data_IF_648369041569
#
_entry.id   IF_648369041569
#
_cell.length_a   1.000
_cell.length_b   1.000
_cell.length_c   1.000
_cell.angle_alpha   90.00
_cell.angle_beta   90.00
_cell.angle_gamma   90.00
#
_symmetry.space_group_name_H-M   'P 1'
#
loop_
_entity.id
_entity.type
_entity.pdbx_description
1 polymer ?
#
# COMPACT_ATOMS: atom_id res chain seq x y z
N UNK A 1 68.25 45.29 -58.12
CA UNK A 1 68.35 44.35 -56.67
C UNK A 1 67.35 44.73 -55.67
N UNK A 2 67.05 45.65 -55.48
CA UNK A 2 66.15 46.03 -54.26
C UNK A 2 64.72 45.70 -54.16
N UNK A 3 64.19 45.42 -55.63
CA UNK A 3 62.57 44.98 -55.80
C UNK A 3 62.76 43.57 -55.44
N UNK A 4 63.51 43.09 -55.76
CA UNK A 4 63.10 41.22 -54.89
C UNK A 4 63.26 40.93 -53.54
N UNK A 5 64.40 42.47 -52.82
CA UNK A 5 64.46 42.10 -51.46
C UNK A 5 62.70 42.71 -50.29
N UNK A 6 62.36 43.58 -51.27
CA UNK A 6 61.07 43.82 -51.22
C UNK A 6 60.07 42.87 -50.90
N UNK A 7 60.22 42.34 -52.04
CA UNK A 7 58.95 41.21 -52.33
C UNK A 7 59.33 40.03 -51.39
N UNK A 8 60.61 39.87 -50.99
CA UNK A 8 60.90 38.82 -50.27
C UNK A 8 60.49 39.00 -48.37
N UNK A 9 60.66 40.40 -48.10
CA UNK A 9 60.05 40.70 -46.94
C UNK A 9 58.33 40.48 -46.84
N UNK A 10 57.64 41.11 -48.05
CA UNK A 10 55.95 41.06 -47.91
C UNK A 10 56.12 39.44 -47.80
N UNK A 11 56.46 38.61 -48.55
CA UNK A 11 56.08 36.98 -48.65
C UNK A 11 56.36 36.36 -47.03
N UNK A 12 57.30 36.93 -46.57
CA UNK A 12 57.56 35.99 -45.08
C UNK A 12 56.91 37.17 -44.01
N UNK A 13 56.52 38.12 -44.22
CA UNK A 13 55.66 38.80 -43.35
C UNK A 13 53.80 37.87 -43.39
N UNK A 14 53.61 37.45 -44.83
CA UNK A 14 52.36 36.65 -45.50
C UNK A 14 52.49 35.33 -44.50
N UNK A 15 53.32 34.76 -44.72
CA UNK A 15 53.95 33.61 -44.41
C UNK A 15 53.62 33.31 -42.57
N UNK A 16 54.46 34.30 -42.26
CA UNK A 16 53.84 34.34 -40.45
C UNK A 16 52.79 34.70 -40.27
N UNK A 17 51.93 35.30 -40.90
CA UNK A 17 50.35 36.05 -40.39
C UNK A 17 49.47 34.63 -40.76
N UNK A 18 50.04 33.76 -42.17
CA UNK A 18 49.17 32.40 -42.36
C UNK A 18 49.77 31.66 -40.74
N UNK A 19 50.89 31.42 -40.67
CA UNK A 19 51.33 30.32 -39.51
C UNK A 19 50.35 30.69 -38.03
N UNK A 20 50.65 32.07 -37.82
CA UNK A 20 49.66 32.81 -36.71
C UNK A 20 48.13 32.38 -36.80
N UNK A 21 47.53 32.55 -37.91
CA UNK A 21 45.88 31.86 -38.09
C UNK A 21 45.78 30.47 -38.18
N UNK A 22 46.71 29.97 -38.42
CA UNK A 22 46.95 28.56 -38.47
C UNK A 22 46.79 28.05 -36.73
N UNK A 23 47.77 28.90 -36.15
CA UNK A 23 47.83 28.61 -34.51
C UNK A 23 46.66 29.04 -33.82
N UNK A 24 46.03 30.37 -34.09
CA UNK A 24 44.75 30.72 -33.28
C UNK A 24 43.51 29.62 -34.16
N UNK A 25 43.61 28.86 -35.10
CA UNK A 25 42.45 27.75 -35.78
C UNK A 25 42.59 27.04 -34.65
N UNK A 26 44.35 26.54 -34.32
CA UNK A 26 44.27 25.13 -33.73
C UNK A 26 43.69 24.96 -32.42
N UNK A 27 44.10 26.38 -31.50
CA UNK A 27 43.73 26.54 -30.24
C UNK A 27 42.33 26.85 -30.20
N UNK A 28 41.38 27.68 -31.25
CA UNK A 28 39.80 27.17 -31.09
C UNK A 28 38.95 25.96 -31.25
N UNK A 29 39.84 25.24 -32.19
CA UNK A 29 39.46 23.83 -32.38
C UNK A 29 39.81 23.10 -31.06
N UNK A 30 40.64 23.04 -30.49
CA UNK A 30 41.47 22.44 -29.60
C UNK A 30 40.08 23.40 -27.85
N UNK A 31 40.13 24.09 -27.96
CA UNK A 31 39.07 25.41 -27.29
C UNK A 31 37.73 24.96 -27.43
N UNK A 32 37.02 24.75 -28.12
CA UNK A 32 35.39 24.72 -28.52
C UNK A 32 35.14 22.86 -29.08
N UNK A 33 35.97 21.95 -28.65
CA UNK A 33 36.00 20.86 -29.25
C UNK A 33 34.59 19.99 -28.87
N UNK A 34 34.67 20.59 -27.36
CA UNK A 34 33.56 20.23 -26.70
C UNK A 34 31.94 20.46 -26.64
N UNK A 35 31.98 21.87 -27.61
CA UNK A 35 30.84 22.34 -27.72
C UNK A 35 29.58 21.66 -28.34
N UNK A 36 30.00 20.67 -29.24
CA UNK A 36 29.06 20.23 -30.17
C UNK A 36 28.39 18.86 -29.17
N UNK A 37 29.04 18.77 -28.17
CA UNK A 37 28.73 17.34 -26.93
C UNK A 37 28.08 18.04 -26.10
N UNK A 38 27.98 19.51 -25.77
CA UNK A 38 27.80 20.31 -25.01
C UNK A 38 26.64 21.03 -24.90
N UNK A 39 26.04 20.77 -26.38
CA UNK A 39 24.74 21.13 -26.85
C UNK A 39 24.08 20.40 -27.08
N UNK A 40 24.25 19.13 -27.57
CA UNK A 40 23.53 18.23 -27.27
C UNK A 40 22.86 17.83 -26.07
N UNK A 41 23.63 17.64 -25.05
CA UNK A 41 23.51 17.64 -23.43
C UNK A 41 22.57 18.38 -23.22
N UNK A 42 22.59 19.74 -23.82
CA UNK A 42 21.45 20.73 -23.17
C UNK A 42 20.64 20.73 -23.87
N UNK A 43 20.47 20.29 -25.56
CA UNK A 43 19.48 20.29 -25.91
C UNK A 43 18.63 18.95 -25.53
N UNK A 44 18.82 17.78 -24.97
CA UNK A 44 18.38 17.18 -23.59
C UNK A 44 18.12 17.41 -22.98
N UNK A 45 17.04 18.51 -23.11
CA UNK A 45 15.93 19.06 -22.41
C UNK A 45 14.92 18.19 -21.25
N UNK A 46 15.27 17.31 -20.54
CA UNK A 46 14.31 16.78 -19.51
C UNK A 46 13.73 18.44 -19.26
N UNK A 47 12.46 18.03 -20.20
CA UNK A 47 11.50 19.34 -19.21
C UNK A 47 11.27 18.54 -17.55
N UNK A 48 11.77 19.39 -16.98
CA UNK A 48 10.85 19.84 -15.22
C UNK A 48 10.18 20.55 -15.49
N UNK A 49 8.93 19.54 -15.75
CA UNK A 49 7.42 20.65 -15.35
C UNK A 49 7.42 20.55 -13.93
N UNK A 50 7.55 22.41 -14.01
CA UNK A 50 7.65 22.69 -12.44
C UNK A 50 6.79 23.81 -12.34
N UNK A 51 5.88 22.73 -11.56
CA UNK A 51 4.36 23.54 -11.08
C UNK A 51 4.84 24.09 -9.89
N UNK A 52 4.35 25.20 -9.87
CA UNK A 52 4.42 25.98 -8.75
C UNK A 52 3.64 25.18 -8.01
N UNK A 53 3.82 25.92 -6.60
CA UNK A 53 2.99 25.97 -5.23
C UNK A 53 1.89 26.71 -5.45
N UNK A 54 1.97 27.25 -5.98
CA UNK A 54 0.40 28.22 -6.42
C UNK A 54 -0.47 27.43 -7.39
N UNK A 55 0.01 26.99 -8.52
CA UNK A 55 -1.21 26.16 -9.25
C UNK A 55 -0.83 24.45 -8.71
N UNK A 56 -0.71 24.20 -7.92
CA UNK A 56 -1.06 22.76 -7.04
C UNK A 56 -2.33 23.05 -6.28
N UNK A 57 -2.05 24.40 -5.61
CA UNK A 57 -3.03 24.76 -4.65
C UNK A 57 -4.13 25.11 -4.91
N UNK A 58 -4.51 25.37 -5.86
CA UNK A 58 -5.41 26.00 -7.10
C UNK A 58 -5.92 24.60 -7.72
N UNK A 59 -5.48 24.04 -8.40
CA UNK A 59 -6.05 22.56 -9.03
C UNK A 59 -6.02 21.71 -7.71
N UNK A 60 -5.72 21.93 -6.66
CA UNK A 60 -6.43 21.29 -5.60
C UNK A 60 -7.71 21.58 -5.30
N UNK A 61 -7.74 23.29 -5.04
CA UNK A 61 -8.98 23.30 -4.62
C UNK A 61 -10.41 23.39 -5.69
N UNK A 62 -9.81 23.22 -7.01
CA UNK A 62 -10.58 22.88 -8.20
C UNK A 62 -11.27 21.84 -8.29
N UNK A 63 -10.07 20.27 -8.56
CA UNK A 63 -10.72 19.51 -7.83
C UNK A 63 -11.35 18.59 -6.71
N UNK A 64 -11.15 19.50 -5.58
CA UNK A 64 -12.17 19.37 -4.42
C UNK A 64 -13.34 20.12 -4.69
N UNK A 65 -13.75 20.95 -5.28
CA UNK A 65 -14.99 21.54 -5.48
C UNK A 65 -15.81 20.53 -6.66
N UNK A 66 -14.88 19.96 -7.47
CA UNK A 66 -15.57 18.96 -8.61
C UNK A 66 -16.22 18.19 -7.80
N UNK A 67 -14.92 17.13 -7.23
CA UNK A 67 -15.28 15.86 -6.24
C UNK A 67 -15.94 15.92 -5.27
N UNK A 68 -15.89 16.90 -4.09
CA UNK A 68 -16.46 16.89 -3.08
C UNK A 68 -18.02 16.52 -3.38
N UNK A 69 -19.01 17.72 -4.23
CA UNK A 69 -20.41 17.18 -3.78
C UNK A 69 -20.71 15.32 -4.66
N UNK A 70 -20.04 14.76 -5.20
CA UNK A 70 -19.91 13.37 -5.92
C UNK A 70 -19.62 12.15 -4.20
N UNK A 71 -18.65 12.96 -3.70
CA UNK A 71 -17.71 11.59 -2.25
C UNK A 71 -19.69 12.38 -1.34
N UNK A 72 -19.88 13.28 -1.61
CA UNK A 72 -21.34 13.53 -0.13
C UNK A 72 -22.05 13.02 -0.90
N UNK A 73 -22.46 13.01 -2.03
CA UNK A 73 -23.73 11.92 -2.82
C UNK A 73 -23.41 10.63 -2.41
N UNK A 74 -22.31 10.55 -2.52
CA UNK A 74 -21.63 8.45 -2.46
C UNK A 74 -22.09 8.09 -0.92
N UNK A 75 -21.19 9.42 0.01
CA UNK A 75 -21.64 8.89 1.51
C UNK A 75 -23.11 8.73 1.66
N UNK A 76 -23.52 10.03 1.22
CA UNK A 76 -25.50 10.12 1.53
C UNK A 76 -26.03 8.38 1.65
N UNK A 77 -25.95 8.16 -0.10
CA UNK A 77 -26.50 7.08 -0.53
C UNK A 77 -25.98 5.53 0.70
N UNK A 78 -24.70 5.49 1.07
CA UNK A 78 -24.13 4.59 1.62
C UNK A 78 -24.73 4.74 3.20
N UNK A 79 -24.82 6.16 4.00
CA UNK A 79 -25.41 6.23 5.32
C UNK A 79 -26.96 5.74 5.06
N UNK A 80 -27.76 5.88 4.23
CA UNK A 80 -28.87 5.33 3.74
C UNK A 80 -29.09 3.94 3.68
N UNK A 81 -28.36 2.94 2.79
CA UNK A 81 -27.88 1.92 3.11
C UNK A 81 -27.94 1.18 4.01
N UNK A 82 -26.99 1.81 4.83
CA UNK A 82 -26.49 1.13 6.07
C UNK A 82 -27.53 1.32 7.05
N UNK A 83 -28.50 2.56 7.04
CA UNK A 83 -29.88 2.70 7.91
C UNK A 83 -30.89 1.67 7.46
N UNK A 84 -31.01 1.59 6.54
CA UNK A 84 -31.55 0.06 5.60
C UNK A 84 -31.11 -1.00 6.71
N UNK A 85 -29.89 -1.27 6.41
CA UNK A 85 -29.56 -2.74 6.64
C UNK A 85 -29.80 -2.84 8.21
N UNK A 86 -29.60 -2.23 8.99
CA UNK A 86 -29.62 -1.90 10.42
C UNK A 86 -30.99 -2.20 10.98
N UNK A 87 -31.99 -1.27 9.97
CA UNK A 87 -33.41 -1.62 10.44
C UNK A 87 -33.86 -3.13 9.85
N UNK A 88 -33.37 -3.72 8.74
CA UNK A 88 -33.46 -4.84 8.79
C UNK A 88 -32.87 -5.86 9.44
N UNK A 89 -31.61 -5.90 10.52
CA UNK A 89 -31.05 -6.13 11.30
C UNK A 89 -32.08 -6.49 12.21
N UNK A 90 -32.21 -5.01 13.23
CA UNK A 90 -33.27 -4.76 13.98
C UNK A 90 -34.71 -6.34 13.72
N UNK A 91 -35.17 -5.93 12.89
CA UNK A 91 -36.67 -6.81 12.58
C UNK A 91 -35.76 -8.19 12.53
N UNK A 92 -34.98 -8.59 11.71
CA UNK A 92 -34.42 -10.08 11.94
C UNK A 92 -34.41 -10.23 12.99
N UNK A 93 -33.33 -9.88 14.28
CA UNK A 93 -33.40 -9.90 15.67
C UNK A 93 -34.87 -10.03 16.84
N UNK A 94 -35.80 -9.08 16.07
CA UNK A 94 -37.33 -9.29 16.83
C UNK A 94 -37.58 -10.71 16.34
N UNK A 95 -37.93 -11.32 14.99
CA UNK A 95 -38.25 -12.68 14.72
C UNK A 95 -37.05 -13.46 14.98
N UNK A 96 -35.97 -13.55 15.32
CA UNK A 96 -35.50 -15.17 15.70
C UNK A 96 -35.92 -14.13 17.24
N UNK A 97 -35.76 -13.17 18.46
CA UNK A 97 -36.66 -13.59 19.89
C UNK A 97 -37.61 -14.23 19.40
N UNK A 98 -38.27 -13.39 18.87
CA UNK A 98 -40.05 -14.23 18.60
C UNK A 98 -40.17 -15.94 18.88
N UNK A 99 -38.99 -16.60 17.83
CA UNK A 99 -38.81 -17.74 17.78
C UNK A 99 -38.17 -18.70 18.96
N UNK A 100 -37.45 -17.67 19.61
CA UNK A 100 -36.69 -18.04 20.90
C UNK A 100 -37.67 -18.41 22.18
N UNK A 101 -38.65 -17.80 22.17
CA UNK A 101 -40.24 -17.51 23.26
C UNK A 101 -40.82 -18.67 22.75
N UNK A 102 -41.02 -19.41 21.13
CA UNK A 102 -41.86 -20.31 20.87
C UNK A 102 -41.30 -21.56 21.37
N UNK A 103 -40.21 -21.74 21.25
CA UNK A 103 -39.01 -22.91 21.48
C UNK A 103 -39.26 -23.23 22.76
N UNK A 104 -38.84 -22.11 23.42
CA UNK A 104 -38.98 -22.29 25.10
C UNK A 104 -40.38 -22.40 25.97
N UNK A 105 -41.76 -22.19 25.16
CA UNK A 105 -42.78 -22.50 25.51
C UNK A 105 -43.24 -23.97 24.79
N UNK A 106 -42.93 -24.31 23.75
CA UNK A 106 -42.74 -25.63 23.08
C UNK A 106 -41.70 -26.89 24.32
N UNK A 107 -40.66 -26.71 24.68
CA UNK A 107 -39.55 -27.04 25.85
C UNK A 107 -40.81 -27.47 27.19
N UNK A 108 -40.84 -25.98 27.25
CA UNK A 108 -41.44 -25.85 28.53
C UNK A 108 -42.79 -27.10 28.45
N UNK A 109 -43.44 -27.31 27.90
CA UNK A 109 -44.91 -28.32 27.81
C UNK A 109 -44.57 -29.51 27.48
N UNK A 110 -43.45 -29.60 26.66
CA UNK A 110 -42.49 -30.75 26.70
C UNK A 110 -42.72 -31.50 28.38
N UNK A 111 -41.64 -30.33 29.05
CA UNK A 111 -41.11 -30.96 30.42
C UNK A 111 -42.17 -31.04 31.10
N UNK A 112 -42.95 -30.43 31.34
CA UNK A 112 -44.17 -30.41 31.90
C UNK A 112 -45.35 -31.34 31.54
N UNK A 113 -45.11 -31.74 30.87
CA UNK A 113 -45.60 -33.32 29.58
C UNK A 113 -45.07 -34.65 30.48
N UNK A 114 -43.88 -34.61 30.68
CA UNK A 114 -42.89 -35.04 31.10
C UNK A 114 -42.84 -36.13 32.80
N UNK A 115 -43.35 -34.91 33.25
CA UNK A 115 -43.03 -34.51 34.99
C UNK A 115 -44.60 -35.14 35.00
N UNK A 116 -45.83 -35.17 34.58
CA UNK A 116 -47.22 -35.51 34.79
C UNK A 116 -47.15 -37.18 34.22
N UNK A 117 -45.98 -37.60 33.47
CA UNK A 117 -45.72 -39.24 33.30
C UNK A 117 -45.67 -40.14 34.78
N UNK A 118 -46.58 -40.29 35.70
CA UNK A 118 -46.96 -41.56 36.09
C UNK A 118 -46.94 -42.78 35.77
N UNK A 119 -45.49 -43.54 36.16
CA UNK A 119 -44.84 -44.93 35.33
C UNK A 119 -46.15 -45.67 35.49
N UNK A 120 -47.28 -45.68 34.80
CA UNK A 120 -48.50 -46.64 34.16
C UNK A 120 -48.30 -46.84 32.59
N UNK A 121 -47.66 -48.75 32.66
CA UNK A 121 -47.44 -48.87 31.44
C UNK A 121 -48.07 -49.20 30.73
N UNK A 122 -49.41 -48.42 30.26
CA UNK A 122 -50.44 -48.98 29.51
C UNK A 122 -50.69 -47.57 28.59
N UNK A 123 -50.06 -47.00 27.47
CA UNK A 123 -50.56 -45.89 26.68
C UNK A 123 -49.76 -45.33 25.77
N UNK A 124 -48.12 -46.34 25.59
CA UNK A 124 -48.01 -46.80 24.22
C UNK A 124 -48.11 -45.69 23.40
N UNK A 125 -49.41 -46.05 22.67
CA UNK A 125 -50.76 -45.10 21.43
C UNK A 125 -50.60 -44.02 21.27
N UNK A 126 -50.73 -43.47 22.59
CA UNK A 126 -50.66 -41.65 22.17
C UNK A 126 -49.63 -41.01 22.29
N UNK A 127 -48.45 -41.23 21.31
CA UNK A 127 -46.84 -41.37 21.67
C UNK A 127 -46.93 -40.80 19.83
N UNK A 128 -46.44 -39.67 20.05
CA UNK A 128 -45.76 -39.01 19.48
C UNK A 128 -46.13 -37.35 18.85
N UNK A 129 -45.32 -36.45 19.49
CA UNK A 129 -45.75 -35.09 18.69
C UNK A 129 -45.84 -35.38 17.43
N UNK A 130 -46.87 -35.04 16.08
CA UNK A 130 -47.06 -35.47 15.06
C UNK A 130 -45.42 -35.34 14.30
N UNK A 131 -44.95 -36.00 13.44
CA UNK A 131 -43.76 -36.61 13.39
C UNK A 131 -43.50 -35.18 12.16
N UNK A 132 -45.01 -34.75 11.68
CA UNK A 132 -45.23 -33.17 11.34
C UNK A 132 -44.46 -31.36 11.96
N UNK A 133 -44.59 -31.90 13.21
CA UNK A 133 -44.50 -30.60 14.30
C UNK A 133 -43.17 -30.79 14.23
N UNK A 134 -42.35 -31.65 14.79
CA UNK A 134 -40.99 -32.42 14.54
C UNK A 134 -40.28 -31.99 13.93
N UNK A 135 -40.56 -32.30 12.42
CA UNK A 135 -39.88 -31.47 10.92
C UNK A 135 -39.79 -30.05 11.10
N UNK A 136 -41.06 -29.96 11.30
CA UNK A 136 -41.42 -28.20 11.42
C UNK A 136 -40.40 -27.10 12.31
N UNK A 137 -40.10 -27.60 13.47
CA UNK A 137 -38.88 -27.58 14.58
C UNK A 137 -37.55 -27.74 14.03
N UNK A 138 -37.03 -28.72 13.30
CA UNK A 138 -35.74 -29.25 12.47
C UNK A 138 -35.72 -28.28 11.41
N UNK A 139 -36.86 -28.16 10.58
CA UNK A 139 -37.06 -27.01 9.71
C UNK A 139 -36.27 -25.43 9.53
N UNK A 140 -37.15 -25.14 11.41
CA UNK A 140 -37.00 -23.91 11.58
C UNK A 140 -35.59 -23.53 11.84
N UNK A 141 -35.02 -24.32 12.59
CA UNK A 141 -33.67 -24.53 13.32
C UNK A 141 -32.41 -24.49 11.73
N UNK A 142 -32.99 -25.49 11.29
CA UNK A 142 -31.73 -25.09 9.96
C UNK A 142 -31.56 -23.39 9.34
N UNK A 143 -32.91 -23.00 9.71
CA UNK A 143 -32.98 -21.96 8.81
C UNK A 143 -32.64 -20.57 9.68
N UNK A 144 -32.84 -21.05 11.09
CA UNK A 144 -31.63 -19.92 11.67
C UNK A 144 -30.42 -20.05 11.69
N UNK A 145 -29.78 -21.33 11.43
CA UNK A 145 -28.06 -21.52 11.09
C UNK A 145 -27.78 -20.83 9.63
N UNK A 146 -28.93 -21.43 8.53
CA UNK A 146 -28.52 -20.15 7.47
C UNK A 146 -28.37 -19.32 7.39
N UNK A 147 -29.21 -18.03 8.39
CA UNK A 147 -29.31 -16.98 8.41
C UNK A 147 -27.91 -16.64 9.49
N UNK A 148 -27.41 -17.14 10.15
CA UNK A 148 -26.38 -16.60 11.08
C UNK A 148 -25.01 -17.11 9.86
N UNK A 149 -24.92 -18.32 8.72
CA UNK A 149 -24.55 -18.11 8.27
C UNK A 149 -23.63 -17.43 7.03
N UNK A 150 -24.66 -16.93 6.42
CA UNK A 150 -25.39 -15.57 5.72
C UNK A 150 -24.80 -14.14 6.34
N UNK A 151 -25.05 -14.05 7.48
CA UNK A 151 -24.40 -13.04 8.03
C UNK A 151 -22.73 -12.94 8.45
N UNK A 152 -22.11 -13.91 8.84
CA UNK A 152 -20.80 -14.17 8.52
C UNK A 152 -20.38 -14.26 7.41
N UNK A 153 -20.54 -14.41 6.26
CA UNK A 153 -20.30 -14.21 5.10
C UNK A 153 -20.37 -13.06 4.70
N UNK A 154 -21.42 -12.43 5.09
CA UNK A 154 -22.21 -10.83 4.29
C UNK A 154 -20.57 -10.15 5.31
N UNK A 155 -20.31 -10.50 6.09
CA UNK A 155 -18.75 -9.35 7.16
C UNK A 155 -17.44 -9.96 5.87
N UNK A 156 -17.84 -10.86 5.76
CA UNK A 156 -16.16 -11.63 4.93
C UNK A 156 -15.96 -11.13 3.48
N UNK A 157 -17.17 -9.80 3.02
CA UNK A 157 -17.33 -9.89 1.75
C UNK A 157 -16.76 -7.89 1.47
N UNK A 158 -15.95 -7.68 2.81
CA UNK A 158 -15.31 -6.46 3.25
C UNK A 158 -14.12 -6.77 2.45
N UNK A 159 -13.93 -6.19 1.24
CA UNK A 159 -12.89 -6.43 0.37
C UNK A 159 -11.54 -6.71 1.08
N UNK A 160 -11.21 -8.23 1.01
CA UNK A 160 -9.72 -8.28 0.96
C UNK A 160 -8.62 -7.78 0.29
N UNK A 161 -8.26 -6.41 1.12
CA UNK A 161 -6.55 -6.24 0.14
C UNK A 161 -6.06 -7.28 0.93
N UNK A 162 -4.91 -7.77 -0.57
CA UNK A 162 -4.31 -8.52 -0.31
C UNK A 162 -3.15 -7.54 0.33
N UNK A 163 -3.04 -8.32 1.81
CA UNK A 163 -2.22 -8.07 2.63
C UNK A 163 -1.99 -6.80 3.00
N UNK A 164 -2.49 -6.12 3.84
CA UNK A 164 -1.93 -4.70 4.39
C UNK A 164 -0.58 -4.55 5.14
N UNK A 165 0.22 -3.96 4.53
CA UNK A 165 1.43 -3.97 5.06
C UNK A 165 1.81 -2.35 5.04
N UNK A 166 1.66 -2.29 6.14
CA UNK A 166 2.48 -0.66 6.62
C UNK A 166 3.82 -0.63 7.22
N UNK A 167 4.74 -0.11 6.38
CA UNK A 167 5.59 0.81 7.39
C UNK A 167 5.84 2.14 8.24
N UNK A 168 6.69 2.18 9.38
CA UNK A 168 6.90 3.36 10.05
C UNK A 168 8.66 3.77 9.89
N UNK A 169 8.99 4.25 9.33
CA UNK A 169 10.57 5.04 9.65
C UNK A 169 10.69 5.89 10.63
N UNK A 170 11.51 6.01 11.68
CA UNK A 170 12.26 6.72 12.42
C UNK A 170 13.67 7.61 11.90
N UNK A 171 13.59 8.87 11.31
CA UNK A 171 14.67 9.21 11.40
C UNK A 171 15.76 9.86 12.34
N UNK A 172 16.87 10.22 12.15
CA UNK A 172 17.61 10.74 13.13
C UNK A 172 17.73 11.74 13.76
N UNK A 173 16.58 12.92 12.66
CA UNK A 173 15.72 14.02 13.71
C UNK A 173 14.62 14.19 14.56
N UNK A 174 14.00 12.75 14.35
CA UNK A 174 12.80 12.17 15.24
C UNK A 174 11.41 12.24 15.06
N UNK A 175 11.51 12.66 12.97
CA UNK A 175 10.55 12.46 12.29
C UNK A 175 10.02 11.01 11.76
N UNK A 176 8.66 10.96 11.80
CA UNK A 176 8.13 9.67 11.14
C UNK A 176 7.49 9.38 10.07
N UNK A 177 8.02 8.53 9.22
CA UNK A 177 7.69 8.30 8.00
C UNK A 177 6.79 6.93 7.19
N UNK A 178 5.92 7.43 7.09
CA UNK A 178 4.91 6.25 6.86
C UNK A 178 4.59 5.78 5.45
N UNK A 179 4.25 4.62 5.33
CA UNK A 179 4.15 3.75 3.81
C UNK A 179 3.55 2.69 3.60
N UNK A 180 2.63 2.66 2.94
CA UNK A 180 1.96 1.64 2.62
C UNK A 180 2.36 0.57 1.19
N UNK A 181 1.50 -0.44 0.84
CA UNK A 181 1.86 -1.16 -0.15
C UNK A 181 0.92 -0.65 -1.28
N UNK A 182 1.23 -0.71 -2.77
CA UNK A 182 0.34 -0.05 -3.88
C UNK A 182 0.88 -1.30 -4.65
N UNK A 183 -0.49 -1.67 -4.95
CA UNK A 183 -0.19 -2.85 -6.15
C UNK A 183 -1.01 -2.08 -7.25
N UNK A 184 -0.19 -3.13 -8.35
CA UNK A 184 -0.72 -3.15 -10.06
C UNK A 184 -1.14 -4.10 -10.84
N UNK A 185 -1.91 -3.75 -11.13
CA UNK A 185 -2.65 -5.38 -12.23
C UNK A 185 -1.26 -5.56 -13.09
N UNK A 186 -0.32 -4.99 -13.12
CA UNK A 186 0.89 -5.74 -13.71
C UNK A 186 1.63 -5.54 -12.56
N UNK A 187 2.02 -7.26 -11.81
CA UNK A 187 2.38 -7.34 -10.31
C UNK A 187 3.77 -6.79 -10.07
N UNK A 188 4.49 -6.64 -11.48
CA UNK A 188 6.07 -6.38 -11.10
C UNK A 188 6.13 -5.22 -11.08
N UNK A 189 4.96 -4.22 -11.31
CA UNK A 189 5.37 -2.75 -11.19
C UNK A 189 4.55 -2.27 -9.54
N UNK A 190 4.26 -3.44 -8.95
CA UNK A 190 4.13 -2.73 -7.64
C UNK A 190 4.91 -2.62 -6.89
N UNK A 191 4.86 -1.77 -5.72
CA UNK A 191 5.48 -1.48 -4.20
C UNK A 191 5.38 -1.75 -3.34
N UNK A 192 6.71 -2.11 -2.75
CA UNK A 192 5.70 -2.89 -1.20
C UNK A 192 6.13 -1.31 -0.32
N UNK A 193 5.42 -1.67 1.18
CA UNK A 193 5.09 -0.35 2.39
C UNK A 193 6.34 -0.17 2.60
N UNK A 194 7.71 -0.69 2.58
CA UNK A 194 8.75 -0.52 3.31
C UNK A 194 9.50 0.25 1.85
N UNK A 195 9.45 0.22 0.89
CA UNK A 195 10.08 0.87 -0.30
C UNK A 195 9.15 2.22 -0.48
N UNK A 196 8.04 2.39 -0.36
CA UNK A 196 7.17 3.08 -0.56
C UNK A 196 7.30 4.42 0.76
N UNK A 197 7.76 4.27 1.74
CA UNK A 197 8.61 4.93 2.78
C UNK A 197 9.40 5.65 3.02
N UNK A 198 10.61 4.35 2.16
CA UNK A 198 11.55 4.81 2.32
C UNK A 198 12.21 5.84 0.94
N UNK A 199 11.25 5.65 -0.33
CA UNK A 199 11.62 6.54 -1.82
C UNK A 199 11.14 7.89 -0.95
N UNK A 200 9.66 7.74 -0.04
CA UNK A 200 9.44 8.94 0.13
C UNK A 200 10.39 10.17 1.71
N UNK A 201 10.81 9.25 2.24
CA UNK A 201 11.88 9.89 3.36
C UNK A 201 13.24 10.64 2.41
N UNK A 202 13.42 9.44 1.62
CA UNK A 202 14.84 10.17 0.44
C UNK A 202 14.47 11.44 -0.42
N UNK A 203 13.38 11.55 -0.74
CA UNK A 203 12.57 12.21 -2.21
C UNK A 203 12.57 13.97 -0.50
N UNK A 204 12.37 13.09 0.39
CA UNK A 204 12.27 15.01 1.41
C UNK A 204 13.72 15.20 2.34
N UNK A 205 14.94 14.19 1.54
CA UNK A 205 16.59 14.75 2.05
C UNK A 205 16.76 13.84 3.36
N UNK A 206 15.71 12.74 3.61
CA UNK A 206 16.09 12.16 4.84
C UNK A 206 16.68 10.60 4.62
N UNK A 207 18.36 10.21 5.18
CA UNK A 207 18.94 9.35 4.46
C UNK A 207 19.24 8.54 5.79
N UNK A 208 19.15 8.92 6.63
CA UNK A 208 19.87 8.37 7.81
C UNK A 208 18.77 8.37 8.75
N UNK A 209 18.70 6.55 9.25
CA UNK A 209 17.24 6.37 10.00
C UNK A 209 17.66 6.09 10.81
N UNK A 210 17.21 5.58 12.19
CA UNK A 210 17.62 5.22 13.49
C UNK A 210 16.79 3.64 13.46
N UNK A 211 15.61 3.75 13.13
CA UNK A 211 14.63 2.63 13.19
C UNK A 211 13.56 2.42 12.18
N UNK A 212 13.45 0.86 11.60
CA UNK A 212 11.94 0.66 10.88
C UNK A 212 11.80 -0.09 11.77
N UNK A 213 10.02 0.06 11.57
CA UNK A 213 8.81 -0.82 11.75
C UNK A 213 8.03 -1.38 10.67
N UNK A 214 7.34 -2.48 10.55
CA UNK A 214 6.72 -3.61 9.50
C UNK A 214 5.48 -3.93 10.17
N UNK A 215 4.80 -3.71 10.00
CA UNK A 215 3.40 -3.58 10.21
C UNK A 215 2.27 -4.85 9.53
N UNK A 216 1.98 -5.77 9.60
CA UNK A 216 1.16 -6.87 8.93
C UNK A 216 -0.46 -6.91 9.55
N UNK A 217 -1.30 -7.18 9.23
CA UNK A 217 -2.92 -7.99 9.60
C UNK A 217 -2.56 -9.04 9.80
N UNK A 218 -1.90 -10.22 9.82
CA UNK A 218 -1.04 -11.61 10.25
C UNK A 218 -1.11 -11.26 11.57
N UNK A 219 -1.26 -12.37 12.29
CA UNK A 219 -1.29 -12.80 13.21
C UNK A 219 0.12 -13.63 13.56
N UNK A 220 1.12 -14.09 12.69
CA UNK A 220 2.33 -14.28 12.23
C UNK A 220 2.86 -13.29 11.82
N UNK A 221 4.47 -13.61 12.33
CA UNK A 221 5.36 -11.69 11.85
C UNK A 221 5.43 -12.02 10.55
N UNK A 222 5.50 -11.15 9.59
CA UNK A 222 5.54 -11.24 8.07
C UNK A 222 7.47 -10.67 7.94
N UNK A 223 7.78 -11.31 7.07
CA UNK A 223 9.53 -10.54 6.91
C UNK A 223 9.64 -9.86 6.07
N UNK A 224 10.10 -8.53 5.97
CA UNK A 224 10.08 -7.80 4.78
C UNK A 224 10.98 -8.90 3.07
N UNK A 225 10.22 -8.62 2.19
CA UNK A 225 10.67 -9.23 1.14
C UNK A 225 12.15 -8.84 0.73
N UNK A 226 12.90 -9.79 -0.34
CA UNK A 226 14.59 -9.64 -0.48
C UNK A 226 14.20 -8.24 -0.93
N UNK A 227 13.85 -7.92 -2.12
CA UNK A 227 13.92 -6.52 -2.73
C UNK A 227 13.73 -5.15 -1.38
N UNK A 228 12.99 -5.34 -0.54
CA UNK A 228 12.86 -4.27 0.27
C UNK A 228 14.38 -4.54 1.08
N UNK A 229 14.54 -5.79 1.66
CA UNK A 229 15.99 -5.84 2.48
C UNK A 229 17.01 -5.43 1.90
N UNK A 230 17.12 -5.40 0.47
CA UNK A 230 18.37 -5.21 0.04
C UNK A 230 18.27 -3.48 -0.23
N UNK A 231 17.13 -2.94 -0.64
CA UNK A 231 17.03 -1.30 -0.69
C UNK A 231 17.01 -0.90 0.88
N UNK A 232 16.52 -1.71 2.10
CA UNK A 232 16.97 -0.90 3.09
C UNK A 232 18.59 -0.66 3.52
N UNK A 233 19.05 -1.73 2.91
CA UNK A 233 20.78 -2.09 3.04
C UNK A 233 21.76 -0.97 2.90
N UNK A 234 21.00 -0.37 1.84
CA UNK A 234 21.82 0.96 0.95
C UNK A 234 22.12 2.00 2.14
N UNK A 235 20.58 2.07 3.08
CA UNK A 235 20.98 3.06 4.08
C UNK A 235 21.28 2.63 5.86
N UNK A 236 21.74 1.53 5.79
CA UNK A 236 22.47 0.53 7.07
C UNK A 236 22.40 -0.45 7.00
N UNK A 237 23.62 -1.48 7.16
CA UNK A 237 23.47 -2.97 7.32
C UNK A 237 23.51 -3.18 8.98
N UNK A 238 23.05 -2.41 9.86
CA UNK A 238 22.98 -2.56 11.38
C UNK A 238 21.50 -1.94 11.65
N UNK A 239 20.75 -1.59 10.72
CA UNK A 239 19.74 -0.60 11.15
C UNK A 239 18.76 -1.88 11.83
N UNK A 240 17.87 -1.03 12.97
CA UNK A 240 16.88 -2.43 13.45
C UNK A 240 15.81 -2.61 12.65
N UNK A 241 15.03 -3.54 12.43
CA UNK A 241 13.71 -3.99 12.01
C UNK A 241 13.21 -4.69 13.13
N UNK A 242 11.90 -4.24 13.18
CA UNK A 242 10.66 -4.32 14.20
C UNK A 242 9.71 -4.89 13.19
N UNK A 243 9.39 -6.03 12.99
CA UNK A 243 8.48 -6.47 12.50
C UNK A 243 6.96 -7.21 13.65
N UNK A 244 5.93 -6.45 13.31
CA UNK A 244 4.58 -6.78 14.03
C UNK A 244 3.65 -7.06 13.66
N UNK A 245 3.11 -7.85 14.12
CA UNK A 245 1.83 -9.15 14.09
C UNK A 245 0.65 -8.06 14.31
N UNK A 246 -0.58 -8.30 13.48
CA UNK A 246 -1.74 -8.05 14.31
C UNK A 246 -2.39 -7.49 15.67
N UNK A 247 -1.93 -8.86 16.18
CA UNK A 247 -1.41 -8.68 17.81
C UNK A 247 -0.71 -7.92 18.90
N UNK A 248 -0.45 -7.47 18.00
CA UNK A 248 0.89 -6.04 18.47
C UNK A 248 1.98 -6.67 18.81
N UNK A 249 2.10 -8.15 18.60
CA UNK A 249 3.80 -9.30 19.17
C UNK A 249 4.41 -8.64 18.32
N UNK A 250 5.78 -8.50 18.28
CA UNK A 250 6.92 -8.32 17.38
C UNK A 250 7.86 -9.22 17.57
N UNK A 251 8.87 -9.07 16.38
CA UNK A 251 10.43 -9.45 16.34
C UNK A 251 11.40 -8.53 15.99
N UNK A 252 12.36 -8.21 16.96
CA UNK A 252 13.17 -7.39 16.41
C UNK A 252 14.35 -8.06 15.91
N UNK A 253 15.12 -7.56 14.29
CA UNK A 253 16.22 -8.52 13.96
C UNK A 253 16.68 -6.97 13.52
N UNK A 254 18.16 -7.31 13.27
CA UNK A 254 19.05 -6.20 12.54
C UNK A 254 18.88 -6.65 11.28
N UNK A 255 19.33 -5.57 10.01
CA UNK A 255 18.74 -5.70 8.23
C UNK A 255 20.43 -7.35 8.27
N UNK A 256 21.68 -6.94 8.71
CA UNK A 256 22.43 -7.81 8.81
C UNK A 256 22.11 -9.46 9.23
N UNK A 257 21.18 -9.47 9.78
CA UNK A 257 20.71 -10.71 10.50
C UNK A 257 19.82 -11.17 9.16
N UNK A 258 19.02 -10.56 8.54
CA UNK A 258 17.71 -10.52 7.78
C UNK A 258 17.86 -10.22 6.20
N UNK A 259 19.26 -9.87 5.95
CA UNK A 259 20.72 -10.36 4.75
C UNK A 259 21.66 -10.54 4.77
N UNK A 260 21.94 -11.36 5.11
CA UNK A 260 23.92 -11.81 6.08
C UNK A 260 24.54 -11.95 4.11
N UNK A 261 25.64 -11.12 4.65
CA UNK A 261 26.74 -11.54 3.52
C UNK A 261 26.29 -10.29 2.22
N UNK A 262 25.40 -9.74 2.12
CA UNK A 262 24.81 -8.64 1.59
C UNK A 262 26.00 -8.10 0.72
N UNK A 263 25.48 -7.88 -0.72
CA UNK A 263 26.30 -6.86 -1.74
C UNK A 263 25.73 -5.94 -1.63
N UNK A 264 26.02 -4.24 -1.36
CA UNK A 264 25.97 -3.47 -1.75
C UNK A 264 27.23 -1.86 -1.91
N UNK A 265 27.48 -0.86 -1.25
CA UNK A 265 28.42 0.23 -1.95
C UNK A 265 29.56 0.12 -1.45
N UNK A 266 30.24 -0.72 -0.67
CA UNK A 266 31.16 -1.55 -1.32
C UNK A 266 32.01 -2.44 -1.89
N UNK A 267 30.89 -2.86 -2.45
CA UNK A 267 31.46 -4.02 -3.85
C UNK A 267 31.56 -3.15 -5.20
N UNK A 268 30.70 -2.09 -5.47
CA UNK A 268 30.69 -1.17 -6.81
C UNK A 268 31.90 -0.12 -6.88
N UNK A 269 32.66 -0.15 -5.60
CA UNK A 269 34.32 0.35 -5.77
C UNK A 269 35.08 0.00 -6.01
#
# INVERSE_FOLDING_TARGET
MESSASLQGCVSALSSSVTFLRSASEILDEGTRDFPRLAQILETNRVFDVVTEQEVFEAKDELTQEIEPQITELVARLEAELARLARREKGLASKAQMQDTLIQKLEAQLEARRENFDGSANSWRARLATEEQLTELRELQTQSERLAYSLSKANLKQRKMRMSLAMVLLTEDGHYITGCNVENASYGAGICAERTALVKAVSEGHKKFKAIAVVTDKEEVCSPCGICRQFIREFGPKLPVYMFTATGKYKLMTLEELLPLSFGPEDLQ
#
